data_IF_970763727864
#
_entry.id   IF_970763727864
#
_cell.length_a   1.000
_cell.length_b   1.000
_cell.length_c   1.000
_cell.angle_alpha   90.00
_cell.angle_beta   90.00
_cell.angle_gamma   90.00
#
_symmetry.space_group_name_H-M   'P 1'
#
loop_
_entity.id
_entity.type
_entity.pdbx_description
1 polymer ?
#
# COMPACT_ATOMS: atom_id res chain seq x y z
N UNK A 1 -8.39 -18.72 -3.83
CA UNK A 1 -7.41 -17.23 -3.10
C UNK A 1 -6.10 -17.92 -3.13
N UNK A 2 -5.01 -17.43 -3.89
CA UNK A 2 -3.68 -17.51 -3.67
C UNK A 2 -2.55 -16.16 -3.95
N UNK A 3 -3.10 -15.04 -3.41
CA UNK A 3 -2.94 -13.82 -3.45
C UNK A 3 -3.48 -12.68 -2.32
N UNK A 4 -3.14 -11.97 -1.83
CA UNK A 4 -3.61 -10.96 -0.93
C UNK A 4 -2.66 -9.86 -0.81
N UNK A 5 -3.40 -8.56 -0.82
CA UNK A 5 -2.63 -7.32 -0.68
C UNK A 5 -3.33 -6.41 0.58
N UNK A 6 -2.44 -6.22 1.38
CA UNK A 6 -3.60 -5.20 2.12
C UNK A 6 -2.33 -3.98 2.02
N UNK A 7 -3.11 -2.42 1.86
CA UNK A 7 -2.44 -1.53 1.97
C UNK A 7 -2.63 -0.60 3.10
N UNK A 8 -1.68 -0.07 3.78
CA UNK A 8 -2.23 1.15 4.55
C UNK A 8 -2.19 2.58 4.52
N UNK A 9 -3.60 3.09 4.60
CA UNK A 9 -4.07 4.15 4.11
C UNK A 9 -3.20 5.41 4.54
N UNK A 10 -2.53 5.31 5.41
CA UNK A 10 -1.60 6.31 6.20
C UNK A 10 -0.06 6.55 5.70
N UNK A 11 0.39 5.52 5.23
CA UNK A 11 2.15 5.48 5.16
C UNK A 11 2.07 4.63 3.71
N UNK A 12 3.21 4.72 2.94
CA UNK A 12 3.86 4.27 1.72
C UNK A 12 4.01 2.98 2.66
N UNK A 13 3.65 2.03 2.75
CA UNK A 13 3.15 0.89 2.70
C UNK A 13 2.45 -0.36 2.58
N UNK A 14 3.03 -1.21 1.57
CA UNK A 14 2.22 -2.26 1.26
C UNK A 14 2.48 -4.06 1.94
N UNK A 15 1.72 -4.64 2.62
CA UNK A 15 2.17 -6.27 2.22
C UNK A 15 1.18 -7.24 1.12
N UNK A 16 2.20 -7.98 0.26
CA UNK A 16 1.70 -8.90 -0.31
C UNK A 16 2.32 -10.06 0.12
N UNK A 17 1.10 -10.80 0.40
CA UNK A 17 0.62 -12.47 0.73
C UNK A 17 0.60 -13.30 -0.49
N UNK A 18 1.69 -13.81 -1.15
CA UNK A 18 1.62 -14.83 -2.40
C UNK A 18 1.68 -15.88 -1.65
N UNK A 19 0.56 -16.72 -2.15
CA UNK A 19 0.95 -18.60 -1.91
C UNK A 19 1.80 -19.12 -2.85
N UNK A 20 3.07 -19.70 -2.48
CA UNK A 20 3.73 -20.36 -3.45
C UNK A 20 3.29 -21.66 -3.72
N UNK A 21 4.17 -22.50 -5.07
CA UNK A 21 4.35 -23.64 -5.31
C UNK A 21 3.74 -24.85 -4.42
N UNK A 22 4.76 -24.87 -2.90
CA UNK A 22 4.48 -26.17 -2.12
C UNK A 22 3.56 -25.11 -1.18
N UNK A 23 2.81 -24.42 -1.49
CA UNK A 23 1.57 -24.07 -0.70
C UNK A 23 1.74 -22.88 0.72
N UNK A 24 3.16 -22.30 0.32
CA UNK A 24 3.14 -21.74 1.85
C UNK A 24 2.99 -20.05 1.23
N UNK A 25 2.73 -19.25 2.23
CA UNK A 25 2.71 -17.68 2.00
C UNK A 25 3.68 -17.24 2.05
N UNK A 26 4.03 -16.61 1.21
CA UNK A 26 5.41 -15.57 1.26
C UNK A 26 4.97 -13.94 1.40
N UNK A 27 5.48 -13.02 2.37
CA UNK A 27 5.35 -12.15 2.66
C UNK A 27 6.48 -11.53 1.77
N UNK A 28 5.88 -9.91 1.07
CA UNK A 28 6.88 -9.05 0.74
C UNK A 28 6.14 -7.90 0.83
N UNK A 29 6.99 -7.18 1.66
CA UNK A 29 6.52 -5.49 1.72
C UNK A 29 7.43 -4.81 1.26
N UNK A 30 6.38 -3.31 0.72
CA UNK A 30 6.91 -2.14 -0.12
C UNK A 30 6.28 -0.99 0.61
N UNK A 31 7.85 -0.22 0.39
CA UNK A 31 7.68 0.49 2.19
C UNK A 31 8.62 1.82 1.22
N UNK A 32 8.87 1.96 -0.42
CA UNK A 32 9.01 2.94 -0.94
C UNK A 32 7.95 3.57 -2.12
N UNK A 33 8.40 4.61 -2.04
CA UNK A 33 7.23 5.73 -2.79
C UNK A 33 7.74 5.19 -4.69
N UNK A 34 9.03 4.65 -4.74
CA UNK A 34 9.36 4.31 -5.82
C UNK A 34 9.05 3.14 -6.45
N UNK A 35 8.80 2.31 -5.50
CA UNK A 35 8.48 0.52 -5.65
C UNK A 35 7.54 -0.14 -6.85
N UNK A 36 7.48 -0.89 -7.42
CA UNK A 36 6.23 -1.52 -8.34
C UNK A 36 6.26 -2.39 -7.79
N UNK A 37 4.16 -2.42 -7.42
CA UNK A 37 3.50 -3.49 -6.98
C UNK A 37 3.56 -4.73 -8.49
N UNK A 38 4.09 -5.88 -8.16
CA UNK A 38 3.53 -6.42 -9.27
C UNK A 38 2.82 -7.74 -8.54
N UNK A 39 1.57 -8.53 -8.96
CA UNK A 39 1.03 -9.93 -8.73
C UNK A 39 1.75 -10.74 -9.04
N UNK A 40 1.86 -11.35 -7.97
CA UNK A 40 2.09 -12.87 -8.74
C UNK A 40 1.08 -13.61 -9.40
N UNK A 41 0.06 -13.58 -9.09
CA UNK A 41 -1.45 -14.29 -9.48
C UNK A 41 -1.80 -13.87 -11.06
N UNK A 42 -1.55 -12.57 -11.76
CA UNK A 42 -1.76 -12.19 -12.32
C UNK A 42 -0.80 -11.62 -13.34
N UNK A 43 -0.42 -11.42 -14.31
CA UNK A 43 0.13 -10.48 -15.48
C UNK A 43 -0.37 -9.08 -15.41
N UNK A 44 -0.08 -8.21 -13.72
CA UNK A 44 -0.11 -6.80 -13.50
C UNK A 44 0.69 -6.28 -12.51
N UNK A 45 1.22 -5.21 -12.81
CA UNK A 45 1.57 -4.10 -12.07
C UNK A 45 1.60 -2.91 -12.16
N UNK A 46 1.68 -1.93 -10.84
CA UNK A 46 1.42 -0.48 -10.57
C UNK A 46 2.06 -0.31 -9.77
N UNK A 47 2.38 1.25 -10.07
CA UNK A 47 3.82 1.74 -9.50
C UNK A 47 2.99 2.22 -7.91
N UNK A 48 3.32 2.48 -6.79
CA UNK A 48 3.28 2.62 -5.39
C UNK A 48 2.61 4.46 -5.71
N UNK A 49 3.24 5.40 -6.35
CA UNK A 49 2.52 6.74 -6.60
C UNK A 49 0.94 6.65 -6.97
N UNK A 50 1.01 5.65 -7.67
CA UNK A 50 -0.19 5.36 -8.79
C UNK A 50 -1.34 4.89 -7.74
N UNK A 51 -1.30 3.73 -6.57
CA UNK A 51 -1.85 3.25 -5.48
C UNK A 51 -2.44 4.57 -4.61
N UNK A 52 -1.45 5.19 -4.41
CA UNK A 52 -1.89 6.77 -3.48
C UNK A 52 -2.02 7.60 -4.05
N UNK A 53 -2.37 7.83 -5.67
CA UNK A 53 -2.47 8.81 -6.34
C UNK A 53 -3.14 10.01 -5.34
N UNK A 54 -4.39 9.90 -5.04
CA UNK A 54 -5.10 10.46 -3.94
C UNK A 54 -5.16 10.54 -2.97
N UNK A 55 -3.85 10.33 -2.44
CA UNK A 55 -3.32 10.35 -0.93
C UNK A 55 -2.47 11.56 -0.12
N UNK A 56 -2.78 12.70 -0.22
CA UNK A 56 -2.05 13.44 0.12
C UNK A 56 -1.05 13.68 2.01
N UNK A 57 -0.26 13.00 1.91
CA UNK A 57 0.38 12.25 3.48
C UNK A 57 1.13 14.12 4.04
N UNK A 58 0.80 15.02 3.07
CA UNK A 58 1.86 16.25 3.90
C UNK A 58 0.20 16.92 4.71
N UNK A 59 -0.27 16.30 3.96
CA UNK A 59 -2.37 16.95 4.96
C UNK A 59 -1.89 16.37 5.97
N UNK A 60 -1.43 17.52 7.53
CA UNK A 60 -2.20 16.63 8.25
C UNK A 60 -2.98 17.86 9.34
N UNK A 61 -4.07 16.55 9.62
CA UNK A 61 -5.35 17.00 9.94
C UNK A 61 -5.38 18.25 10.63
N UNK A 62 -5.90 19.45 10.22
CA UNK A 62 -6.01 20.93 10.91
C UNK A 62 -7.40 20.86 11.73
N UNK A 63 -7.59 19.87 12.49
CA UNK A 63 -9.16 19.31 14.05
C UNK A 63 -8.24 19.70 15.18
N UNK A 64 -8.15 21.45 15.41
CA UNK A 64 -7.38 21.83 16.59
C UNK A 64 -7.57 23.28 16.57
N UNK A 65 -7.82 24.15 16.00
CA UNK A 65 -8.37 25.58 15.91
C UNK A 65 -9.75 26.07 15.75
N UNK A 66 -10.43 25.64 16.79
CA UNK A 66 -12.22 26.50 16.63
C UNK A 66 -11.07 28.06 17.53
N UNK A 67 -11.22 29.27 16.88
CA UNK A 67 -11.53 30.50 17.28
C UNK A 67 -12.44 30.81 18.56
N UNK A 68 -11.51 30.70 19.61
CA UNK A 68 -12.58 31.58 20.75
C UNK A 68 -12.73 32.60 20.38
N UNK A 69 -14.49 33.07 20.54
CA UNK A 69 -14.92 34.52 20.41
C UNK A 69 -16.60 34.46 21.22
#
# INVERSE_FOLDING_TARGET
FKEYILIDQYSYHIEQFAKNSNGKWVLTEYDLEDSILTLESVEFQIPMIEIYERINFEVKDEEGNEPTT
#
